data_IF_041381661631
#
_entry.id   IF_041381661631
#
_cell.length_a   1.000
_cell.length_b   1.000
_cell.length_c   1.000
_cell.angle_alpha   90.00
_cell.angle_beta   90.00
_cell.angle_gamma   90.00
#
_symmetry.space_group_name_H-M   'P 1'
#
loop_
_entity.id
_entity.type
_entity.pdbx_description
1 polymer ?
#
# COMPACT_ATOMS: atom_id res chain seq x y z
N UNK A 1 -10.46 -18.15 -18.06
CA UNK A 1 -9.64 -18.15 -16.23
C UNK A 1 -8.41 -18.21 -16.19
N UNK A 2 -7.45 -19.32 -16.99
CA UNK A 2 -6.59 -19.58 -17.38
C UNK A 2 -5.80 -18.70 -17.79
N UNK A 3 -6.66 -18.04 -18.55
CA UNK A 3 -6.06 -16.46 -19.57
C UNK A 3 -5.31 -15.49 -18.37
N UNK A 4 -6.53 -15.26 -17.43
CA UNK A 4 -6.71 -14.32 -16.87
C UNK A 4 -5.93 -14.84 -15.49
N UNK A 5 -6.06 -15.51 -14.86
CA UNK A 5 -4.53 -15.90 -13.90
C UNK A 5 -3.06 -15.87 -14.46
N UNK A 6 -2.87 -15.84 -15.58
CA UNK A 6 -1.35 -15.45 -16.58
C UNK A 6 -1.08 -14.33 -16.77
N UNK A 7 -2.45 -13.28 -17.31
CA UNK A 7 -2.15 -12.01 -17.36
C UNK A 7 -2.11 -11.27 -15.58
N UNK A 8 -2.67 -12.04 -15.37
CA UNK A 8 -2.63 -11.27 -13.31
C UNK A 8 -0.93 -11.19 -13.15
N UNK A 9 -0.18 -12.51 -13.51
CA UNK A 9 0.81 -12.74 -13.24
C UNK A 9 1.90 -11.92 -13.57
N UNK A 10 1.55 -12.13 -14.86
CA UNK A 10 2.73 -10.85 -16.06
C UNK A 10 2.24 -9.63 -16.14
N UNK A 11 0.83 -9.32 -15.89
CA UNK A 11 0.69 -7.62 -15.11
C UNK A 11 0.02 -7.61 -13.77
N UNK A 12 1.03 -6.89 -13.13
CA UNK A 12 0.43 -6.68 -11.25
C UNK A 12 -0.59 -6.00 -11.53
N UNK A 13 -1.60 -5.92 -10.61
CA UNK A 13 -2.53 -5.23 -10.39
C UNK A 13 -1.90 -3.87 -10.12
N UNK A 14 -0.94 -3.88 -9.55
CA UNK A 14 -0.42 -2.69 -9.32
C UNK A 14 0.85 -2.32 -9.20
N UNK A 15 0.98 -2.05 -10.42
CA UNK A 15 2.83 -2.26 -10.72
C UNK A 15 3.31 -0.81 -10.37
N UNK A 16 3.35 -0.50 -8.98
CA UNK A 16 4.28 0.59 -8.91
C UNK A 16 5.78 0.32 -8.87
N UNK A 17 6.00 -0.89 -9.38
CA UNK A 17 7.73 -0.87 -9.10
C UNK A 17 7.88 -1.19 -11.21
N UNK A 18 7.04 -0.74 -12.10
CA UNK A 18 7.27 -0.66 -13.10
C UNK A 18 7.53 0.87 -13.45
N UNK A 19 7.28 1.91 -12.57
CA UNK A 19 7.58 3.51 -12.75
C UNK A 19 8.88 3.14 -12.50
N UNK A 20 9.41 4.20 -13.48
CA UNK A 20 11.04 4.24 -13.98
C UNK A 20 10.91 5.38 -12.49
N UNK A 21 12.42 4.87 -11.14
CA UNK A 21 12.26 6.50 -10.40
C UNK A 21 13.28 7.51 -10.96
N UNK A 22 13.67 7.26 -12.33
CA UNK A 22 14.76 8.33 -12.85
C UNK A 22 13.23 9.28 -13.64
N UNK A 23 12.50 9.28 -13.40
CA UNK A 23 11.45 10.03 -14.35
C UNK A 23 11.82 11.43 -13.54
N UNK A 24 10.70 12.48 -13.88
CA UNK A 24 10.72 14.04 -13.05
C UNK A 24 9.78 13.48 -11.89
N UNK A 25 9.89 13.99 -11.12
CA UNK A 25 8.59 14.23 -9.60
C UNK A 25 7.13 14.51 -10.04
N UNK A 26 6.87 15.26 -10.99
CA UNK A 26 5.13 14.93 -11.02
C UNK A 26 5.19 14.05 -12.15
N UNK A 27 5.71 13.56 -13.56
CA UNK A 27 5.74 12.56 -13.70
C UNK A 27 5.56 11.17 -12.70
N UNK A 28 6.62 11.03 -11.92
CA UNK A 28 5.87 9.99 -10.82
C UNK A 28 4.82 10.36 -10.00
N UNK A 29 4.27 11.29 -9.80
CA UNK A 29 3.05 11.17 -8.91
C UNK A 29 1.97 11.44 -9.98
N UNK A 30 2.11 11.44 -11.14
CA UNK A 30 1.02 11.21 -11.80
C UNK A 30 0.63 9.71 -12.59
N UNK A 31 1.81 9.20 -12.32
CA UNK A 31 1.58 7.70 -12.93
C UNK A 31 0.96 6.96 -11.52
N UNK A 32 1.93 7.00 -9.97
CA UNK A 32 1.78 6.44 -8.91
C UNK A 32 -0.26 7.13 -8.34
N UNK A 33 -0.74 7.88 -8.37
CA UNK A 33 -1.71 8.59 -7.82
C UNK A 33 -2.78 7.39 -8.62
N UNK A 34 -3.00 7.12 -9.81
CA UNK A 34 -4.20 6.41 -9.91
C UNK A 34 -3.98 4.91 -9.79
N UNK A 35 -2.64 4.21 -9.82
CA UNK A 35 -2.59 3.27 -8.78
C UNK A 35 -2.78 2.84 -7.42
N UNK A 36 -2.68 3.77 -7.11
CA UNK A 36 -3.23 3.97 -5.46
C UNK A 36 -4.06 3.95 -5.26
N UNK A 37 -5.13 5.21 -5.70
CA UNK A 37 -6.24 5.02 -5.90
C UNK A 37 -7.17 4.06 -6.18
N UNK A 38 -6.94 3.17 -7.45
CA UNK A 38 -7.40 1.70 -7.71
C UNK A 38 -7.45 0.65 -6.05
N UNK A 39 -6.51 0.76 -5.63
CA UNK A 39 -5.76 -0.03 -4.73
C UNK A 39 -6.94 0.55 -3.65
N UNK A 40 -7.04 1.47 -3.43
CA UNK A 40 -8.57 1.99 -2.43
C UNK A 40 -9.66 1.49 -3.01
N UNK A 41 -10.06 1.60 -3.78
CA UNK A 41 -11.20 1.25 -4.42
C UNK A 41 -11.26 -0.46 -4.34
N UNK A 42 -10.38 -1.24 -4.48
CA UNK A 42 -10.63 -2.32 -4.30
C UNK A 42 -10.95 -2.81 -2.99
N UNK A 43 -10.97 -2.20 -1.54
CA UNK A 43 -11.91 -2.31 -0.53
C UNK A 43 -13.47 -2.03 -0.34
N UNK A 44 -13.98 -2.18 -2.12
CA UNK A 44 -15.38 -1.53 -2.13
C UNK A 44 -15.59 -0.21 -2.03
N UNK A 45 -14.39 0.96 -2.22
CA UNK A 45 -14.64 2.56 -2.50
C UNK A 45 -15.27 2.84 -1.00
N UNK A 46 -14.03 1.97 -0.17
CA UNK A 46 -14.20 2.47 1.52
C UNK A 46 -12.69 2.34 2.11
N UNK A 47 -12.08 3.14 3.10
CA UNK A 47 -10.65 3.34 3.59
C UNK A 47 -11.05 2.35 4.21
N UNK A 48 -10.76 0.89 4.47
CA UNK A 48 -10.89 0.09 5.10
C UNK A 48 -9.75 -0.39 5.71
N UNK A 49 -9.67 -0.22 7.21
CA UNK A 49 -8.08 -0.32 7.58
C UNK A 49 -7.74 -1.91 7.63
N UNK A 50 -8.31 -2.85 7.45
CA UNK A 50 -8.69 -4.62 7.61
C UNK A 50 -8.01 -4.70 5.70
N UNK A 51 -8.36 -3.98 5.00
CA UNK A 51 -8.19 -4.32 3.97
C UNK A 51 -6.90 -3.86 3.47
N UNK A 52 -6.66 -2.64 3.74
CA UNK A 52 -5.74 -2.03 3.28
C UNK A 52 -4.34 -2.46 4.08
N UNK A 53 -4.41 -2.86 5.34
CA UNK A 53 -3.10 -3.41 6.25
C UNK A 53 -3.06 -5.08 5.15
N UNK A 54 -4.07 -5.86 4.74
CA UNK A 54 -3.87 -7.07 4.56
C UNK A 54 -3.27 -7.43 2.85
N UNK A 55 -3.58 -6.08 2.30
CA UNK A 55 -3.07 -6.11 1.00
C UNK A 55 -2.53 -4.95 0.71
N UNK A 56 -1.13 -4.24 1.84
CA UNK A 56 -0.10 -3.11 1.90
C UNK A 56 0.92 -3.42 0.64
N UNK A 57 1.22 -4.79 0.77
CA UNK A 57 2.25 -5.73 0.51
C UNK A 57 2.45 -5.33 -1.28
N UNK A 58 1.17 -5.17 -2.13
CA UNK A 58 0.81 -4.75 -3.93
C UNK A 58 1.09 -3.05 -4.10
N UNK A 59 1.19 -2.72 -3.11
CA UNK A 59 1.99 -1.02 -3.27
C UNK A 59 2.83 -0.76 -3.08
N UNK A 60 3.40 -1.52 -1.68
CA UNK A 60 4.32 -0.68 -0.53
C UNK A 60 5.33 -2.85 -1.00
N UNK A 61 5.99 -2.41 -2.20
CA UNK A 61 6.70 -4.25 -2.52
C UNK A 61 7.87 -4.41 -1.90
N UNK A 62 8.54 -3.14 -1.55
CA UNK A 62 9.89 -3.02 -0.30
C UNK A 62 9.78 -3.02 1.18
N UNK A 63 8.33 -3.74 1.63
CA UNK A 63 8.20 -4.18 2.93
C UNK A 63 8.47 -5.64 3.47
N UNK A 64 8.86 -4.89 4.84
CA UNK A 64 9.90 -6.08 5.03
C UNK A 64 8.58 -7.27 6.29
N UNK A 65 7.67 -6.54 6.46
CA UNK A 65 6.67 -6.72 7.17
C UNK A 65 6.20 -8.22 6.80
N UNK A 66 5.73 -9.08 7.73
CA UNK A 66 4.67 -10.03 6.83
C UNK A 66 3.44 -9.89 6.79
N UNK A 67 2.65 -10.69 5.90
CA UNK A 67 1.25 -10.70 5.15
C UNK A 67 0.55 -10.71 6.75
N UNK A 68 -0.36 -9.76 7.37
CA UNK A 68 -1.40 -10.24 8.39
C UNK A 68 -2.49 -10.81 7.73
N UNK A 69 -3.24 -11.96 8.42
CA UNK A 69 -4.04 -12.76 8.12
C UNK A 69 -5.10 -12.08 8.24
N UNK A 70 -6.29 -11.69 7.15
CA UNK A 70 -7.95 -11.14 7.00
C UNK A 70 -8.63 -11.42 8.70
N UNK A 71 -8.62 -13.13 9.03
CA UNK A 71 -9.43 -13.68 9.70
C UNK A 71 -8.99 -13.12 11.05
N UNK A 72 -7.46 -13.25 11.31
CA UNK A 72 -6.90 -12.89 12.78
C UNK A 72 -6.93 -11.35 12.51
N UNK A 73 -7.51 -10.57 12.01
CA UNK A 73 -7.29 -9.10 12.17
C UNK A 73 -8.88 -9.15 12.25
N UNK A 74 -9.77 -9.48 11.92
CA UNK A 74 -11.24 -9.42 12.38
C UNK A 74 -11.43 -10.17 13.30
N UNK A 75 -10.96 -10.91 13.87
CA UNK A 75 -11.35 -11.02 14.99
C UNK A 75 -10.70 -10.85 16.25
N UNK A 76 -9.64 -10.26 16.22
CA UNK A 76 -8.45 -9.58 17.28
C UNK A 76 -8.12 -8.24 16.83
N UNK A 77 -8.89 -7.04 18.01
CA UNK A 77 -8.59 -5.80 17.52
C UNK A 77 -7.48 -5.70 18.16
N UNK A 78 -6.41 -5.88 18.55
CA UNK A 78 -5.12 -5.89 19.42
C UNK A 78 -4.11 -6.16 18.35
N UNK A 79 -4.48 -7.43 17.66
CA UNK A 79 -3.74 -7.64 16.76
C UNK A 79 -3.74 -6.67 15.37
N UNK A 80 -4.67 -6.06 15.01
CA UNK A 80 -4.83 -4.77 14.31
C UNK A 80 -4.01 -3.70 14.22
N UNK A 81 -4.38 -3.08 15.74
CA UNK A 81 -3.10 -2.29 16.51
C UNK A 81 -1.66 -2.18 16.48
N UNK A 82 -1.35 -3.41 16.18
CA UNK A 82 -0.18 -3.77 16.11
C UNK A 82 0.71 -3.69 15.25
N UNK A 83 -0.52 -4.44 14.26
CA UNK A 83 -0.15 -4.58 12.65
C UNK A 83 -0.18 -2.94 11.84
N UNK A 84 -1.09 -2.06 12.67
CA UNK A 84 -1.44 -0.60 12.10
C UNK A 84 0.34 -0.04 12.07
N UNK A 85 0.56 0.28 13.76
CA UNK A 85 1.70 0.75 14.05
C UNK A 85 2.74 0.20 13.41
N UNK A 86 3.00 -1.16 13.53
CA UNK A 86 4.65 -1.70 12.25
C UNK A 86 4.17 -0.83 10.87
N UNK A 87 3.02 -0.59 10.02
CA UNK A 87 3.16 -0.22 8.91
C UNK A 87 3.30 1.17 8.88
N UNK A 88 2.77 2.06 10.09
CA UNK A 88 2.83 3.66 10.18
C UNK A 88 4.72 3.42 10.42
N UNK A 89 5.09 2.53 11.45
CA UNK A 89 6.01 2.72 11.48
C UNK A 89 7.53 3.10 9.90
N UNK A 90 6.82 1.43 9.30
CA UNK A 90 7.38 1.94 8.12
C UNK A 90 7.68 3.06 7.13
N UNK A 91 6.14 3.14 7.13
CA UNK A 91 6.10 4.27 6.01
C UNK A 91 6.11 5.73 6.40
N UNK A 92 7.10 5.81 7.39
CA UNK A 92 7.24 7.04 8.36
C UNK A 92 8.08 8.02 6.99
N UNK A 93 7.94 9.32 7.36
CA UNK A 93 8.67 10.39 6.59
C UNK A 93 10.29 9.56 6.93
N UNK A 94 10.83 9.59 8.51
CA UNK A 94 12.05 9.39 8.80
C UNK A 94 12.90 8.57 8.31
N UNK A 95 12.13 7.51 8.40
CA UNK A 95 12.82 5.91 7.97
C UNK A 95 12.87 6.13 6.50
N UNK A 96 12.00 7.21 5.57
CA UNK A 96 12.25 7.01 4.38
C UNK A 96 12.95 7.80 3.77
N UNK A 97 13.47 8.78 4.29
CA UNK A 97 14.54 9.93 4.07
C UNK A 97 15.41 10.04 3.17
N UNK A 98 16.42 8.86 2.96
CA UNK A 98 17.47 8.64 2.65
C UNK A 98 17.29 7.94 0.88
N UNK A 99 15.47 7.54 0.79
CA UNK A 99 14.69 7.03 -0.73
C UNK A 99 14.80 7.60 -1.52
N UNK A 100 15.07 7.14 -2.88
CA UNK A 100 14.27 8.06 -3.78
C UNK A 100 13.23 8.72 -4.00
N UNK A 101 12.84 9.78 -4.56
CA UNK A 101 11.49 10.34 -5.17
C UNK A 101 10.25 9.76 -5.10
N UNK A 102 9.98 8.87 -5.80
CA UNK A 102 9.02 7.80 -5.82
C UNK A 102 8.37 7.26 -4.20
N UNK A 103 9.49 6.41 -4.03
CA UNK A 103 9.95 5.70 -2.24
C UNK A 103 8.86 6.49 -1.62
N UNK A 104 9.62 7.68 -1.47
CA UNK A 104 8.90 8.88 -0.24
C UNK A 104 7.90 9.33 -0.83
N UNK A 105 7.29 8.93 -1.75
CA UNK A 105 6.00 9.91 -2.58
C UNK A 105 5.40 8.62 -1.84
N UNK A 106 4.48 7.69 -2.50
CA UNK A 106 4.31 6.51 -2.09
C UNK A 106 4.38 5.95 -0.63
N UNK A 107 5.60 5.97 0.35
CA UNK A 107 5.33 5.76 1.80
C UNK A 107 4.49 7.40 2.56
N UNK A 108 4.59 8.41 1.59
CA UNK A 108 4.12 9.33 2.61
C UNK A 108 2.17 9.26 1.95
N UNK A 109 1.86 8.77 1.07
CA UNK A 109 0.56 9.00 0.51
C UNK A 109 -0.07 7.94 1.35
N UNK A 110 0.69 6.60 1.36
CA UNK A 110 0.51 4.76 2.53
C UNK A 110 0.05 5.39 3.76
N UNK A 111 0.69 6.13 4.00
CA UNK A 111 0.93 6.59 5.56
C UNK A 111 -0.17 7.47 5.64
N UNK A 112 -0.23 8.63 4.76
CA UNK A 112 -1.97 9.47 4.90
C UNK A 112 -3.57 8.34 4.84
N UNK A 113 -3.08 8.00 3.95
CA UNK A 113 -4.67 6.86 3.87
C UNK A 113 -4.72 5.87 5.07
N UNK A 114 -3.59 5.35 5.42
CA UNK A 114 -3.37 4.20 6.54
C UNK A 114 -4.17 5.89 7.99
N UNK A 115 -3.82 6.20 8.01
CA UNK A 115 -4.07 7.21 9.28
C UNK A 115 -5.74 7.70 9.19
N UNK A 116 -5.89 7.77 8.08
CA UNK A 116 -7.69 8.10 7.57
C UNK A 116 -7.98 7.11 8.01
N UNK A 117 -8.06 5.90 7.85
CA UNK A 117 -8.62 4.63 7.21
C UNK A 117 -8.95 4.38 9.52
N UNK A 118 -7.66 4.52 9.49
CA UNK A 118 -7.50 3.95 11.37
C UNK A 118 -7.99 5.11 12.00
N UNK A 119 -8.78 6.47 11.54
CA UNK A 119 -9.41 6.90 12.27
C UNK A 119 -11.32 6.71 12.28
N UNK A 120 -11.54 6.17 11.42
CA UNK A 120 -12.48 5.42 11.08
C UNK A 120 -13.13 4.54 11.17
N UNK A 121 -12.02 3.96 11.58
CA UNK A 121 -11.87 2.08 12.39
C UNK A 121 -12.14 1.98 13.98
#
# INVERSE_FOLDING_TARGET
MILLLIWSQKNKLYPVDNISNTLPDEEIKERVDPIINKWILGGEGQKNLLFLLTTLHEVWTNSKLTIPDMQTLVNDKAAVRTWYKKAMRELHADKNRDKDFKTKYIAASLYQILNEANSNY
#
